data_IF_026459120867
#
_entry.id   IF_026459120867
#
_cell.length_a   1.000
_cell.length_b   1.000
_cell.length_c   1.000
_cell.angle_alpha   90.00
_cell.angle_beta   90.00
_cell.angle_gamma   90.00
#
_symmetry.space_group_name_H-M   'P 1'
#
loop_
_entity.id
_entity.type
_entity.pdbx_description
1 polymer ?
#
# COMPACT_ATOMS: atom_id res chain seq x y z
N UNK A 1 -9.02 -26.13 24.99
CA UNK A 1 -8.09 -25.24 24.86
C UNK A 1 -8.52 -23.85 23.53
N UNK A 2 -9.18 -23.31 23.68
CA UNK A 2 -9.27 -22.31 22.23
C UNK A 2 -8.73 -21.18 22.46
N UNK A 3 -7.30 -20.93 21.59
CA UNK A 3 -6.65 -19.78 21.10
C UNK A 3 -7.47 -19.02 20.61
N UNK A 4 -8.15 -18.00 21.47
CA UNK A 4 -8.63 -16.56 20.94
C UNK A 4 -7.70 -15.55 20.33
N UNK A 5 -6.98 -16.15 19.64
CA UNK A 5 -6.10 -15.08 18.44
C UNK A 5 -7.09 -13.90 18.11
N UNK A 6 -7.13 -12.53 19.08
CA UNK A 6 -7.97 -11.81 17.76
C UNK A 6 -7.08 -12.20 16.38
N UNK A 7 -8.27 -11.73 15.57
CA UNK A 7 -7.56 -12.13 14.07
C UNK A 7 -8.03 -10.42 13.66
N UNK A 8 -6.57 -10.44 13.80
CA UNK A 8 -6.84 -8.43 13.42
C UNK A 8 -6.93 -8.48 12.19
N UNK A 9 -8.02 -7.61 11.95
CA UNK A 9 -8.25 -7.34 10.19
C UNK A 9 -7.45 -6.92 9.27
N UNK A 10 -7.25 -7.91 8.22
CA UNK A 10 -6.12 -7.30 7.68
C UNK A 10 -6.11 -5.99 6.67
N UNK A 11 -5.28 -5.45 6.78
CA UNK A 11 -5.10 -4.06 6.55
C UNK A 11 -5.12 -4.18 5.02
N UNK A 12 -5.93 -3.30 4.66
CA UNK A 12 -6.34 -3.11 3.06
C UNK A 12 -5.46 -2.77 2.07
N UNK A 13 -5.18 -3.54 1.31
CA UNK A 13 -3.88 -2.79 -0.42
C UNK A 13 -4.30 -1.79 -0.46
N UNK A 14 -3.77 -0.62 -0.89
CA UNK A 14 -3.60 0.59 -1.43
C UNK A 14 -3.32 0.40 -3.13
N UNK A 15 -3.93 -0.74 -3.59
CA UNK A 15 -3.95 -1.08 -5.04
C UNK A 15 -5.04 -0.32 -5.93
N UNK A 16 -4.81 0.32 -6.83
CA UNK A 16 -5.69 0.66 -7.46
C UNK A 16 -5.84 0.06 -9.07
N UNK A 17 -5.66 -1.06 -8.50
CA UNK A 17 -5.02 -1.60 -10.03
C UNK A 17 -4.64 -1.69 -10.98
N UNK A 18 -3.69 0.03 -11.15
CA UNK A 18 -2.83 -0.01 -11.96
C UNK A 18 -1.47 0.12 -11.41
N UNK A 19 -0.61 -0.72 -12.52
CA UNK A 19 0.81 -1.08 -12.23
C UNK A 19 1.33 -0.32 -13.21
N UNK A 20 1.99 0.87 -13.08
CA UNK A 20 2.72 1.57 -14.12
C UNK A 20 3.98 1.79 -13.04
N UNK A 21 5.59 1.37 -13.24
CA UNK A 21 6.31 1.91 -12.08
C UNK A 21 7.30 3.28 -12.89
N UNK A 22 7.56 4.20 -12.30
CA UNK A 22 8.82 5.19 -12.67
C UNK A 22 9.79 4.37 -12.76
N UNK A 23 10.80 5.58 -12.68
CA UNK A 23 12.45 5.11 -12.65
C UNK A 23 13.09 4.89 -11.82
N UNK A 24 12.39 4.85 -10.26
CA UNK A 24 12.63 4.79 -9.20
C UNK A 24 11.83 3.31 -8.48
N UNK A 25 11.48 2.83 -9.57
CA UNK A 25 10.83 1.17 -9.55
C UNK A 25 9.59 1.26 -8.25
N UNK A 26 9.23 2.66 -8.37
CA UNK A 26 7.99 3.59 -7.59
C UNK A 26 6.56 2.82 -8.18
N UNK A 27 5.59 2.56 -7.88
CA UNK A 27 4.03 2.43 -8.46
C UNK A 27 3.40 3.83 -8.34
N UNK A 28 3.45 4.47 -9.87
CA UNK A 28 2.46 5.97 -10.02
C UNK A 28 0.93 5.88 -9.39
N UNK A 29 0.32 4.97 -9.42
CA UNK A 29 -1.14 4.32 -9.04
C UNK A 29 -1.02 4.10 -7.29
N UNK A 30 0.08 2.97 -6.74
CA UNK A 30 -0.44 3.08 -5.15
C UNK A 30 0.84 3.65 -4.66
N UNK A 31 1.73 4.54 -5.11
CA UNK A 31 2.91 4.62 -4.73
C UNK A 31 3.76 3.88 -3.69
N UNK A 32 3.50 2.62 -3.96
CA UNK A 32 4.31 1.68 -3.16
C UNK A 32 5.59 0.74 -4.69
N UNK A 33 6.91 0.43 -3.92
CA UNK A 33 8.10 0.07 -4.05
C UNK A 33 7.34 -1.49 -4.59
N UNK A 34 8.11 -1.96 -5.59
CA UNK A 34 8.22 -3.08 -6.17
C UNK A 34 8.55 -4.32 -5.24
N UNK A 35 9.53 -3.78 -4.18
CA UNK A 35 9.69 -4.68 -3.12
C UNK A 35 8.56 -4.64 -2.17
N UNK A 36 8.08 -3.32 -1.80
CA UNK A 36 6.63 -3.56 -0.99
C UNK A 36 6.07 -4.52 -1.60
N UNK A 37 5.87 -4.58 -2.97
CA UNK A 37 4.48 -5.17 -3.79
C UNK A 37 4.75 -6.41 -3.41
N UNK A 38 6.05 -6.63 -3.82
CA UNK A 38 6.31 -8.42 -3.91
C UNK A 38 6.06 -9.09 -2.59
N UNK A 39 6.69 -8.52 -0.81
CA UNK A 39 6.30 -8.50 0.15
C UNK A 39 5.28 -8.26 0.93
N UNK A 40 4.13 -7.47 0.29
CA UNK A 40 2.87 -7.09 0.83
C UNK A 40 1.88 -8.47 1.23
N UNK A 41 2.21 -9.77 0.71
CA UNK A 41 1.66 -10.80 1.17
C UNK A 41 1.87 -11.84 2.64
N UNK A 42 3.43 -11.20 2.09
CA UNK A 42 4.20 -11.66 4.07
C UNK A 42 4.42 -10.57 4.68
N UNK A 43 3.74 -9.89 4.71
CA UNK A 43 4.04 -8.74 5.98
C UNK A 43 2.69 -8.58 6.77
N UNK A 44 2.95 -8.11 8.08
CA UNK A 44 2.00 -8.19 9.43
C UNK A 44 2.04 -7.09 8.94
N UNK A 45 0.13 -6.62 9.74
CA UNK A 45 -0.28 -5.83 9.68
C UNK A 45 0.24 -4.31 10.04
N UNK A 46 0.90 -4.67 11.30
CA UNK A 46 2.27 -3.47 11.45
C UNK A 46 2.56 -2.77 10.59
N UNK A 47 3.74 -3.76 9.79
CA UNK A 47 4.35 -3.74 8.24
C UNK A 47 3.64 -2.80 7.26
N UNK A 48 2.67 -3.61 7.27
CA UNK A 48 1.86 -2.71 6.15
C UNK A 48 0.82 -1.57 6.30
N UNK A 49 0.97 -1.08 7.58
CA UNK A 49 0.48 0.39 8.21
C UNK A 49 1.50 1.06 7.97
N UNK A 50 3.01 0.55 8.18
CA UNK A 50 4.10 1.70 8.38
C UNK A 50 4.46 1.94 6.43
N UNK A 51 3.86 1.05 5.79
CA UNK A 51 4.23 1.16 4.17
C UNK A 51 3.00 1.79 3.59
N UNK A 52 1.86 2.10 4.36
CA UNK A 52 0.74 2.86 3.56
C UNK A 52 1.18 4.63 4.60
N UNK A 53 1.79 4.44 4.96
CA UNK A 53 2.25 6.02 5.58
C UNK A 53 3.54 6.32 5.05
N UNK A 54 4.39 5.64 4.50
CA UNK A 54 5.23 5.60 3.33
C UNK A 54 4.51 6.05 1.93
N UNK A 55 3.34 5.59 1.76
CA UNK A 55 2.80 5.53 0.38
C UNK A 55 2.34 6.90 0.27
N UNK A 56 1.80 7.09 1.33
CA UNK A 56 1.11 8.65 1.55
C UNK A 56 1.96 9.98 1.52
N UNK A 57 3.45 9.70 2.23
CA UNK A 57 4.74 10.60 2.24
C UNK A 57 4.77 10.47 0.37
N UNK A 58 5.06 9.70 -0.43
CA UNK A 58 5.73 9.50 -1.12
C UNK A 58 4.28 10.25 -2.59
N UNK A 59 3.15 9.59 -2.06
CA UNK A 59 1.98 10.79 -3.01
C UNK A 59 2.02 12.02 -2.47
N UNK A 60 2.22 12.15 -1.73
CA UNK A 60 2.67 14.17 -1.57
C UNK A 60 3.64 14.39 -2.33
N UNK A 61 5.00 14.04 -1.81
CA UNK A 61 6.35 14.43 -2.62
C UNK A 61 6.09 14.24 -3.87
N UNK A 62 5.27 13.35 -4.23
CA UNK A 62 5.23 13.55 -5.89
C UNK A 62 4.45 14.45 -6.41
N UNK A 63 3.97 15.20 -5.42
CA UNK A 63 2.89 16.01 -6.20
C UNK A 63 1.50 15.04 -6.62
N UNK A 64 1.34 13.91 -6.69
CA UNK A 64 -0.09 13.38 -7.35
C UNK A 64 -0.90 13.60 -6.70
N UNK A 65 -1.53 14.35 -5.67
CA UNK A 65 -3.05 14.27 -5.11
C UNK A 65 -3.95 13.50 -6.63
N UNK A 66 -3.68 12.08 -6.44
CA UNK A 66 -4.55 11.15 -7.16
C UNK A 66 -5.70 11.34 -5.94
N UNK A 67 -7.23 12.50 -6.36
CA UNK A 67 -8.19 12.21 -5.15
C UNK A 67 -8.60 11.02 -5.78
N UNK A 68 -8.39 10.36 -4.40
CA UNK A 68 -8.77 8.90 -3.63
C UNK A 68 -10.60 9.25 -4.03
N UNK A 69 -11.22 8.75 -5.66
CA UNK A 69 -12.43 9.05 -5.50
C UNK A 69 -12.67 10.14 -7.01
N UNK A 70 -12.37 8.96 -8.00
CA UNK A 70 -13.90 9.30 -8.91
C UNK A 70 -13.61 7.38 -9.53
N UNK A 71 -14.31 6.38 -8.63
CA UNK A 71 -14.99 5.50 -9.59
C UNK A 71 -15.90 6.08 -9.95
N UNK A 72 -16.60 5.67 -11.39
CA UNK A 72 -17.79 5.34 -12.45
C UNK A 72 -17.90 4.27 -12.36
#
# INVERSE_FOLDING_TARGET
MSTDTPIEKPVRSPCVSICALDEQDICTGCQRTVTEITRWSRMSNDERRVVLGLCDERARASGLMWTVGEAR
#
